data_IF_468627362971
#
_entry.id   IF_468627362971
#
_cell.length_a   1.000
_cell.length_b   1.000
_cell.length_c   1.000
_cell.angle_alpha   90.00
_cell.angle_beta   90.00
_cell.angle_gamma   90.00
#
_symmetry.space_group_name_H-M   'P 1'
#
loop_
_entity.id
_entity.type
_entity.pdbx_description
1 polymer ?
#
# COMPACT_ATOMS: atom_id res chain seq x y z
N UNK A 1 -9.24 -0.35 -3.20
CA UNK A 1 -9.17 -0.67 -1.34
C UNK A 1 -10.06 -1.57 -1.58
N UNK A 2 -11.62 -0.67 -1.99
CA UNK A 2 -12.70 -1.20 -1.69
C UNK A 2 -12.80 -2.44 -2.45
N UNK A 3 -12.39 -2.47 -3.80
CA UNK A 3 -12.73 -3.42 -4.80
C UNK A 3 -11.76 -4.81 -3.71
N UNK A 4 -10.66 -4.51 -3.63
CA UNK A 4 -9.68 -5.90 -3.16
C UNK A 4 -10.67 -6.08 -1.86
N UNK A 5 -11.05 -5.46 -1.01
CA UNK A 5 -11.69 -5.61 0.28
C UNK A 5 -12.86 -6.61 -0.03
N UNK A 6 -13.69 -6.22 -1.01
CA UNK A 6 -15.39 -6.78 -1.30
C UNK A 6 -14.57 -8.04 -1.77
N UNK A 7 -13.24 -8.31 -2.73
CA UNK A 7 -12.47 -9.64 -3.24
C UNK A 7 -12.82 -10.28 -2.33
N UNK A 8 -12.22 -10.06 -1.26
CA UNK A 8 -11.72 -10.58 -0.42
C UNK A 8 -12.55 -10.90 0.74
N UNK A 9 -13.33 -10.41 0.73
CA UNK A 9 -15.20 -10.54 1.73
C UNK A 9 -15.64 -11.61 1.39
N UNK A 10 -15.83 -11.49 0.13
CA UNK A 10 -16.80 -12.18 -0.41
C UNK A 10 -17.06 -13.45 -0.62
N UNK A 11 -17.56 -14.36 -0.14
CA UNK A 11 -17.58 -15.67 -0.25
C UNK A 11 -17.64 -16.41 -1.23
N UNK A 12 -18.15 -15.59 -2.35
CA UNK A 12 -18.28 -16.00 -4.39
C UNK A 12 -17.38 -15.64 -4.86
N UNK A 13 -16.13 -14.84 -4.05
CA UNK A 13 -14.86 -14.41 -5.19
C UNK A 13 -13.74 -14.74 -4.32
N UNK A 14 -13.82 -15.07 -2.77
CA UNK A 14 -12.79 -16.11 -2.68
C UNK A 14 -12.64 -17.39 -2.72
N UNK A 15 -11.48 -18.03 -3.33
CA UNK A 15 -11.22 -19.20 -3.41
C UNK A 15 -11.68 -19.83 -2.40
N UNK A 16 -12.52 -21.25 -2.64
CA UNK A 16 -13.17 -22.27 -1.71
C UNK A 16 -12.02 -22.76 -0.94
N UNK A 17 -12.75 -22.74 0.34
CA UNK A 17 -11.61 -23.71 1.91
C UNK A 17 -11.39 -24.79 1.00
N UNK A 18 -9.93 -24.93 1.48
CA UNK A 18 -8.82 -26.37 0.81
C UNK A 18 -9.87 -27.69 2.04
N UNK A 19 -10.20 -28.34 0.86
CA UNK A 19 -10.47 -29.57 1.94
C UNK A 19 -9.21 -30.79 1.94
N UNK A 20 -8.39 -30.73 3.34
CA UNK A 20 -7.61 -31.10 3.41
C UNK A 20 -6.16 -30.88 2.46
N UNK A 21 -5.60 -31.91 1.91
CA UNK A 21 -4.41 -31.30 1.64
C UNK A 21 -4.53 -30.51 0.05
N UNK A 22 -5.88 -31.02 -0.61
CA UNK A 22 -6.19 -30.43 -2.04
C UNK A 22 -6.28 -29.08 -2.50
N UNK A 23 -5.74 -27.56 -2.20
CA UNK A 23 -6.48 -26.77 -2.58
C UNK A 23 -7.30 -26.71 -3.95
N UNK A 24 -8.28 -26.01 -4.56
CA UNK A 24 -8.62 -25.41 -6.12
C UNK A 24 -8.19 -24.35 -6.02
N UNK A 25 -7.81 -24.08 -7.49
CA UNK A 25 -6.81 -23.40 -7.68
C UNK A 25 -8.38 -22.38 -8.16
N UNK A 26 -8.23 -20.95 -7.95
CA UNK A 26 -9.22 -19.72 -8.33
C UNK A 26 -9.21 -19.89 -9.77
N UNK A 27 -10.45 -19.73 -9.61
CA UNK A 27 -11.13 -19.25 -11.57
C UNK A 27 -10.29 -17.87 -12.23
N UNK A 28 -10.13 -18.50 -13.26
CA UNK A 28 -9.70 -17.24 -13.80
C UNK A 28 -10.63 -15.92 -14.08
N UNK A 29 -11.22 -15.73 -13.75
CA UNK A 29 -12.62 -14.62 -13.11
C UNK A 29 -12.55 -14.03 -12.02
N UNK A 30 -12.11 -14.96 -10.96
CA UNK A 30 -11.53 -14.00 -9.85
C UNK A 30 -10.40 -13.58 -9.71
N UNK A 31 -8.97 -14.07 -10.33
CA UNK A 31 -7.96 -13.46 -10.45
C UNK A 31 -7.84 -12.31 -11.53
N UNK A 32 -8.74 -11.93 -12.97
CA UNK A 32 -8.92 -10.91 -13.56
C UNK A 32 -9.40 -10.03 -12.19
N UNK A 33 -10.51 -9.95 -11.94
CA UNK A 33 -10.96 -8.91 -10.55
C UNK A 33 -9.90 -8.64 -9.58
N UNK A 34 -9.23 -9.39 -9.32
CA UNK A 34 -8.28 -9.26 -8.44
C UNK A 34 -6.89 -8.27 -8.69
N UNK A 35 -6.55 -8.82 -10.31
CA UNK A 35 -5.13 -8.21 -10.79
C UNK A 35 -6.16 -7.12 -11.03
N UNK A 36 -7.01 -6.32 -12.01
CA UNK A 36 -7.60 -5.10 -11.96
C UNK A 36 -7.75 -3.91 -11.13
N UNK A 37 -8.07 -5.07 -9.61
CA UNK A 37 -8.26 -3.73 -8.66
C UNK A 37 -6.62 -3.76 -7.98
N UNK A 38 -5.59 -4.05 -8.27
CA UNK A 38 -4.19 -4.31 -7.83
C UNK A 38 -3.69 -3.27 -8.95
N UNK A 39 -3.71 -3.55 -10.32
CA UNK A 39 -3.52 -2.07 -11.34
C UNK A 39 -4.30 -0.70 -10.91
N UNK A 40 -5.50 -0.43 -10.72
CA UNK A 40 -6.39 0.55 -10.18
C UNK A 40 -5.62 1.30 -9.17
N UNK A 41 -5.24 0.67 -8.19
CA UNK A 41 -4.94 0.97 -6.97
C UNK A 41 -3.38 1.25 -7.16
N UNK A 42 -2.27 0.78 -7.96
CA UNK A 42 -1.14 1.13 -8.52
C UNK A 42 -0.95 1.94 -9.15
N UNK A 43 -2.20 2.54 -10.36
CA UNK A 43 -2.27 3.76 -10.75
C UNK A 43 -2.66 5.37 -9.58
N UNK A 44 -3.65 4.63 -8.81
CA UNK A 44 -4.01 5.91 -7.75
C UNK A 44 -2.78 5.93 -6.83
N UNK A 45 -1.85 4.97 -5.99
CA UNK A 45 -0.90 5.45 -5.20
C UNK A 45 0.17 6.48 -5.92
N UNK A 46 0.22 5.88 -7.42
CA UNK A 46 1.38 6.89 -7.98
C UNK A 46 0.95 8.47 -8.32
N UNK A 47 -0.39 8.37 -8.76
CA UNK A 47 -1.00 9.96 -8.65
C UNK A 47 -0.88 10.60 -6.97
N UNK A 48 -1.01 10.02 -6.07
CA UNK A 48 -1.51 10.13 -4.91
C UNK A 48 0.05 11.05 -4.20
N UNK A 49 1.05 10.08 -4.67
CA UNK A 49 2.35 10.21 -3.65
C UNK A 49 3.07 11.29 -4.73
N UNK A 50 3.06 11.65 -5.58
CA UNK A 50 3.22 12.95 -6.63
C UNK A 50 2.86 14.29 -6.07
N UNK A 51 1.34 13.86 -5.94
CA UNK A 51 0.71 15.29 -5.70
C UNK A 51 0.68 15.91 -4.06
N UNK A 52 0.71 14.45 -3.35
CA UNK A 52 0.77 15.40 -1.73
C UNK A 52 1.71 15.70 -1.15
N UNK A 53 3.33 15.83 -1.26
CA UNK A 53 4.44 16.33 -1.12
C UNK A 53 4.58 17.77 -1.44
N UNK A 54 3.58 18.13 -3.03
CA UNK A 54 3.49 19.25 -3.83
C UNK A 54 2.36 20.35 -3.26
N UNK A 55 1.56 19.73 -2.77
CA UNK A 55 0.49 20.60 -2.42
C UNK A 55 0.87 21.15 -1.11
N UNK A 56 1.15 19.80 -0.46
CA UNK A 56 1.52 20.43 1.06
C UNK A 56 2.52 21.31 1.20
N UNK A 57 3.93 21.58 0.56
CA UNK A 57 4.64 22.10 0.28
C UNK A 57 4.58 23.62 -0.65
N UNK A 58 3.28 23.77 -1.31
CA UNK A 58 2.87 24.77 -2.16
C UNK A 58 2.11 25.79 -0.87
N UNK A 59 1.88 25.24 0.51
CA UNK A 59 1.22 26.17 1.59
C UNK A 59 2.58 27.30 2.29
N UNK A 60 3.47 26.89 1.74
CA UNK A 60 4.57 27.59 2.96
C UNK A 60 5.02 28.64 1.10
N UNK A 61 5.36 29.86 1.69
CA UNK A 61 6.01 30.91 0.93
C UNK A 61 7.84 30.38 1.17
N UNK A 62 8.23 30.95 -0.58
CA UNK A 62 9.68 31.01 -0.44
C UNK A 62 10.41 31.99 -0.22
N UNK A 63 9.44 33.27 -0.22
CA UNK A 63 10.32 34.22 -0.10
C UNK A 63 10.62 34.88 1.39
N UNK A 64 9.65 34.06 2.03
CA UNK A 64 9.92 34.69 3.68
C UNK A 64 10.43 33.42 4.40
N UNK A 65 11.84 33.78 5.03
CA UNK A 65 12.91 32.83 5.74
C UNK A 65 12.32 31.70 6.91
N UNK A 66 11.17 32.97 7.32
CA UNK A 66 10.54 32.00 8.42
C UNK A 66 9.89 30.69 7.60
N UNK A 67 9.23 31.15 6.88
CA UNK A 67 8.42 29.35 6.41
C UNK A 67 8.94 28.49 5.55
N UNK A 68 10.06 29.27 4.98
CA UNK A 68 11.11 28.08 4.47
C UNK A 68 11.57 27.43 5.68
N UNK A 69 11.81 27.32 6.43
CA UNK A 69 12.20 26.42 8.07
C UNK A 69 11.32 25.52 8.39
N UNK A 70 9.66 25.88 8.33
CA UNK A 70 8.73 25.51 8.85
C UNK A 70 8.79 24.35 7.69
N UNK A 71 9.01 24.58 6.13
CA UNK A 71 8.40 23.94 5.32
C UNK A 71 9.55 22.56 4.85
N UNK A 72 10.57 22.71 5.85
CA UNK A 72 11.76 21.76 5.74
C UNK A 72 11.42 21.03 6.88
N UNK A 73 10.88 21.35 8.11
CA UNK A 73 10.13 20.75 9.37
C UNK A 73 8.92 19.98 8.66
N UNK A 74 8.41 20.21 8.06
CA UNK A 74 7.10 19.49 7.33
C UNK A 74 7.49 18.58 6.79
N UNK A 75 9.09 18.24 5.87
CA UNK A 75 8.80 17.52 4.89
C UNK A 75 9.91 16.02 5.96
N UNK A 76 10.75 17.00 6.69
CA UNK A 76 11.10 15.91 7.47
C UNK A 76 10.22 15.52 8.37
N UNK A 77 9.02 15.55 9.01
CA UNK A 77 7.95 15.03 9.65
C UNK A 77 7.44 14.36 8.99
N UNK A 78 6.98 14.64 7.37
CA UNK A 78 6.67 13.57 6.25
C UNK A 78 7.31 12.29 6.33
N UNK A 79 8.86 12.30 6.22
CA UNK A 79 9.52 11.40 5.73
C UNK A 79 9.90 10.38 6.61
N UNK A 80 9.69 11.24 8.14
CA UNK A 80 9.77 10.54 9.22
C UNK A 80 8.24 9.57 9.79
N UNK A 81 7.03 10.14 9.38
CA UNK A 81 5.65 9.26 8.95
C UNK A 81 6.01 8.07 8.51
N UNK A 82 6.32 8.50 7.01
CA UNK A 82 6.34 7.21 6.47
C UNK A 82 7.41 6.09 6.95
N UNK A 83 8.45 6.44 7.18
CA UNK A 83 9.45 5.44 8.03
C UNK A 83 9.10 5.04 9.05
N UNK A 84 8.41 5.65 9.80
CA UNK A 84 7.81 4.82 11.07
C UNK A 84 6.96 3.58 10.39
N UNK A 85 6.16 4.10 9.51
CA UNK A 85 4.75 3.92 8.65
C UNK A 85 5.30 2.05 8.07
N UNK A 86 6.43 2.20 7.65
CA UNK A 86 6.95 1.11 6.91
C UNK A 86 7.79 0.58 8.40
N UNK A 87 7.93 0.72 9.30
CA UNK A 87 8.74 -0.58 10.31
C UNK A 87 7.17 -1.40 10.84
N UNK A 88 6.09 -0.36 11.42
CA UNK A 88 5.39 -1.06 11.81
C UNK A 88 4.40 -1.43 10.61
N UNK A 89 4.30 -1.43 9.61
CA UNK A 89 3.33 -1.92 8.39
C UNK A 89 4.38 -3.11 8.30
N UNK A 90 5.76 -3.67 8.28
CA UNK A 90 6.06 -4.60 7.84
C UNK A 90 6.11 -5.81 9.24
N UNK A 91 5.69 -5.16 10.43
CA UNK A 91 5.98 -6.05 11.43
C UNK A 91 4.07 -6.03 11.62
N UNK A 92 3.37 -5.33 12.07
CA UNK A 92 2.34 -5.74 12.67
C UNK A 92 1.25 -5.99 11.13
N UNK A 93 1.00 -4.81 10.48
CA UNK A 93 0.16 -5.16 9.15
C UNK A 93 0.23 -6.35 8.71
N UNK A 94 1.53 -7.11 8.53
CA UNK A 94 1.95 -8.06 7.82
C UNK A 94 1.35 -9.05 9.08
N UNK A 95 1.33 -9.15 10.14
CA UNK A 95 1.06 -10.07 11.31
C UNK A 95 -0.21 -9.97 11.36
N UNK A 96 -1.15 -9.07 11.30
CA UNK A 96 -2.54 -9.20 11.24
C UNK A 96 -3.20 -10.09 9.50
N UNK A 97 -2.38 -9.53 8.58
CA UNK A 97 -3.01 -10.15 7.71
C UNK A 97 -3.07 -12.12 7.57
N UNK A 98 -1.52 -12.14 8.29
CA UNK A 98 -1.74 -13.51 8.02
C UNK A 98 -1.99 -14.46 9.09
N UNK A 99 -2.67 -13.52 10.48
CA UNK A 99 -3.38 -14.55 11.72
C UNK A 99 -4.84 -14.10 11.59
N UNK A 100 -5.59 -12.69 10.87
CA UNK A 100 -6.70 -12.31 10.76
C UNK A 100 -7.01 -12.52 9.34
N UNK A 101 -6.45 -12.74 8.65
CA UNK A 101 -6.63 -12.64 7.01
C UNK A 101 -7.07 -11.09 6.47
N UNK A 102 -6.89 -11.32 5.38
CA UNK A 102 -6.72 -10.04 4.41
C UNK A 102 -7.74 -9.06 3.99
N UNK A 103 -9.13 -9.06 4.57
CA UNK A 103 -10.43 -8.02 4.87
C UNK A 103 -9.70 -7.17 5.96
N UNK A 104 -9.38 -8.14 7.33
CA UNK A 104 -8.71 -6.94 8.25
C UNK A 104 -7.87 -6.42 7.94
N UNK A 105 -6.79 -6.72 7.27
CA UNK A 105 -5.77 -6.41 6.75
C UNK A 105 -5.48 -5.08 5.56
N UNK A 106 -6.81 -5.22 5.34
CA UNK A 106 -7.00 -4.23 4.08
C UNK A 106 -7.77 -3.10 4.65
N UNK A 107 -8.79 -3.61 6.08
CA UNK A 107 -9.76 -2.53 6.42
C UNK A 107 -8.50 -1.27 7.52
N UNK A 108 -7.72 -1.80 8.25
CA UNK A 108 -6.80 -0.88 8.68
C UNK A 108 -6.31 0.74 7.82
N UNK A 109 -5.76 0.51 6.59
CA UNK A 109 -5.28 1.60 6.12
C UNK A 109 -6.39 2.55 5.28
N UNK A 110 -7.80 1.57 5.19
CA UNK A 110 -8.73 2.37 5.06
C UNK A 110 -9.61 2.98 5.84
N UNK A 111 -9.50 2.81 6.90
CA UNK A 111 -9.77 3.75 8.24
C UNK A 111 -9.02 4.75 8.56
N UNK A 112 -7.83 4.89 8.19
CA UNK A 112 -6.55 5.62 8.38
C UNK A 112 -6.74 6.65 7.50
N UNK A 113 -7.10 6.04 6.46
CA UNK A 113 -7.50 7.32 5.30
C UNK A 113 -8.55 8.13 5.21
N UNK A 114 -9.78 7.25 5.48
CA UNK A 114 -11.01 8.36 6.09
C UNK A 114 -11.15 8.67 7.24
N UNK A 115 -10.14 8.45 7.78
CA UNK A 115 -9.78 9.65 9.44
C UNK A 115 -9.17 10.80 8.64
N UNK A 116 -7.96 10.33 8.24
CA UNK A 116 -6.96 11.81 7.21
C UNK A 116 -7.76 12.50 6.71
N UNK A 117 -8.99 12.07 5.83
CA UNK A 117 -9.57 13.11 5.16
C UNK A 117 -10.69 14.09 5.56
N UNK A 118 -11.30 13.09 7.01
CA UNK A 118 -12.33 14.12 7.87
C UNK A 118 -12.00 15.28 9.28
N UNK A 119 -10.60 14.88 9.87
CA UNK A 119 -10.64 15.64 10.99
C UNK A 119 -9.43 16.12 11.73
N UNK A 120 -8.40 16.68 10.39
CA UNK A 120 -7.23 17.31 11.38
C UNK A 120 -6.75 18.63 10.78
N UNK A 121 -6.11 19.82 11.33
CA UNK A 121 -5.16 20.72 11.03
C UNK A 121 -4.59 20.15 9.68
N UNK A 122 -4.38 20.85 9.07
CA UNK A 122 -3.40 20.70 7.58
C UNK A 122 -2.52 20.36 7.59
N UNK A 123 -1.47 20.42 9.01
CA UNK A 123 -0.16 19.27 9.30
C UNK A 123 -0.09 18.08 9.51
N UNK A 124 -1.17 18.00 10.62
CA UNK A 124 -1.43 16.25 11.23
C UNK A 124 -2.09 15.53 10.14
N UNK A 125 -2.74 15.86 9.16
CA UNK A 125 -3.43 15.34 7.91
C UNK A 125 -2.67 14.83 6.72
N UNK A 126 -1.64 15.26 7.17
CA UNK A 126 -0.72 14.51 5.94
C UNK A 126 0.67 13.19 6.37
N UNK A 127 0.89 13.82 7.61
CA UNK A 127 1.61 12.77 8.76
C UNK A 127 0.60 11.19 8.78
N UNK A 128 -0.61 11.84 8.93
CA UNK A 128 -1.33 10.32 9.32
C UNK A 128 -1.33 9.77 7.33
N UNK A 129 -1.75 10.78 6.58
CA UNK A 129 -1.93 10.49 5.08
C UNK A 129 -0.33 9.56 4.58
N UNK A 130 0.37 10.10 5.14
CA UNK A 130 2.07 9.29 4.64
C UNK A 130 2.13 7.81 5.49
N UNK A 131 1.47 7.75 6.65
CA UNK A 131 1.54 6.51 7.33
C UNK A 131 0.62 5.61 6.60
N UNK A 132 -0.55 6.39 6.72
CA UNK A 132 -1.79 5.87 5.84
C UNK A 132 -1.28 4.61 4.62
N UNK A 133 -0.76 5.41 3.44
CA UNK A 133 -0.30 5.33 2.39
C UNK A 133 0.98 4.00 2.08
N UNK A 134 1.71 3.91 2.97
CA UNK A 134 2.78 3.00 3.77
C UNK A 134 1.93 1.80 3.99
N UNK A 135 1.16 1.84 5.06
CA UNK A 135 0.46 0.53 5.39
C UNK A 135 -0.32 -0.33 4.03
N UNK A 136 -0.87 0.64 3.05
CA UNK A 136 -1.54 0.26 2.04
C UNK A 136 -0.85 -0.57 1.21
N UNK A 137 0.16 -0.02 0.99
CA UNK A 137 1.54 -0.54 -0.14
C UNK A 137 1.90 -1.80 0.49
N UNK A 138 2.26 -1.86 1.51
CA UNK A 138 2.76 -3.29 1.95
C UNK A 138 1.96 -4.35 2.02
N UNK A 139 0.86 -3.94 2.61
CA UNK A 139 -0.53 -4.93 2.37
C UNK A 139 -0.99 -5.44 0.96
N UNK A 140 -1.14 -4.19 -0.03
CA UNK A 140 -1.07 -4.82 -1.50
C UNK A 140 0.45 -5.59 -2.10
N UNK A 141 1.36 -5.33 -1.68
CA UNK A 141 2.69 -5.97 -2.17
C UNK A 141 2.39 -7.45 -1.29
N UNK A 142 2.21 -7.69 -0.49
CA UNK A 142 1.93 -8.86 0.21
C UNK A 142 0.72 -9.74 -0.61
N UNK A 143 -0.15 -8.87 -0.49
CA UNK A 143 -1.04 -9.54 -1.37
C UNK A 143 -1.01 -10.28 -2.67
N UNK A 144 -0.31 -9.02 -4.07
CA UNK A 144 0.26 -9.63 -5.18
C UNK A 144 0.84 -10.48 -4.67
N UNK A 145 2.04 -10.57 -3.37
CA UNK A 145 3.12 -11.93 -3.59
C UNK A 145 2.31 -12.95 -3.41
N UNK A 146 1.16 -13.26 -2.68
CA UNK A 146 0.71 -14.13 -2.15
C UNK A 146 -0.33 -14.80 -3.07
N UNK A 147 -0.61 -13.78 -4.14
CA UNK A 147 -1.76 -14.28 -5.15
C UNK A 147 -0.81 -14.30 -6.59
N UNK A 148 0.29 -13.96 -6.82
CA UNK A 148 1.26 -14.11 -8.01
C UNK A 148 1.47 -15.62 -8.79
N UNK A 149 1.52 -15.81 -9.68
CA UNK A 149 1.61 -17.02 -10.01
C UNK A 149 3.29 -17.12 -10.41
N UNK A 150 3.84 -18.40 -9.95
CA UNK A 150 5.49 -18.57 -9.69
C UNK A 150 5.79 -18.23 -10.75
N UNK A 151 5.66 -18.15 -11.62
CA UNK A 151 6.23 -17.70 -12.91
C UNK A 151 6.30 -16.61 -13.13
N UNK A 152 5.80 -15.18 -12.27
CA UNK A 152 5.74 -14.45 -12.50
C UNK A 152 6.77 -13.72 -11.01
N UNK A 153 7.08 -14.31 -10.46
CA UNK A 153 7.98 -14.20 -8.94
C UNK A 153 9.12 -14.61 -9.79
N UNK A 154 9.33 -16.18 -10.55
CA UNK A 154 10.44 -16.56 -10.77
C UNK A 154 11.10 -15.12 -12.25
N UNK A 155 10.53 -14.77 -13.08
CA UNK A 155 11.06 -13.83 -13.66
C UNK A 155 11.39 -12.63 -13.38
N UNK A 156 10.99 -12.22 -12.28
CA UNK A 156 11.35 -10.54 -11.34
C UNK A 156 12.26 -11.04 -10.61
N UNK A 157 12.65 -12.37 -10.47
CA UNK A 157 13.67 -12.89 -10.00
C UNK A 157 15.35 -13.12 -10.86
N UNK A 158 14.63 -13.69 -11.69
CA UNK A 158 16.22 -13.90 -12.91
C UNK A 158 16.33 -12.48 -13.98
N UNK A 159 15.46 -11.26 -13.63
CA UNK A 159 15.65 -10.24 -14.67
C UNK A 159 16.27 -9.13 -13.52
N UNK A 160 16.50 -9.69 -11.81
CA UNK A 160 17.39 -8.69 -11.07
C UNK A 160 18.79 -9.69 -11.44
N UNK A 161 18.67 -10.99 -10.86
CA UNK A 161 19.84 -11.76 -11.19
C UNK A 161 20.78 -11.06 -12.93
N UNK A 162 19.39 -11.48 -13.76
CA UNK A 162 20.52 -10.86 -15.28
C UNK A 162 21.40 -8.83 -15.01
N UNK A 163 20.35 -8.45 -14.19
CA UNK A 163 21.44 -7.04 -14.35
C UNK A 163 22.56 -7.26 -13.63
N UNK A 164 22.77 -7.99 -12.08
CA UNK A 164 23.66 -7.66 -11.56
C UNK A 164 24.87 -9.04 -12.11
N UNK A 165 24.52 -9.86 -13.41
CA UNK A 165 25.45 -10.65 -13.80
C UNK A 165 25.94 -9.47 -15.19
N UNK A 166 25.47 -9.02 -15.68
CA UNK A 166 25.93 -7.92 -16.75
C UNK A 166 26.96 -6.69 -15.57
N UNK A 167 26.59 -6.58 -14.49
CA UNK A 167 27.21 -5.60 -14.18
C UNK A 167 28.54 -6.01 -13.29
N UNK A 168 28.92 -7.34 -13.56
CA UNK A 168 30.21 -8.09 -13.13
C UNK A 168 30.93 -8.71 -13.96
#
# INVERSE_FOLDING_TARGET
MCTLTLSASLPALKPSECLGSVCPSATPAQYAVSYSGLYVIALGIGGIKSCVPSFGAGKFDNTDPKERVKKGSFFNWYYFSINLGAIVSCSIVVWIQDNAGWGLGFGIPTLFMVLSVDFLHQIPQYFLLGAAEVFAFVGLLQFFYDQSPDAMKTLAEEDFLRFFRHLL
#
